data_IF_723994549592
#
_entry.id   IF_723994549592
#
_cell.length_a   1.000
_cell.length_b   1.000
_cell.length_c   1.000
_cell.angle_alpha   90.00
_cell.angle_beta   90.00
_cell.angle_gamma   90.00
#
_symmetry.space_group_name_H-M   'P 1'
#
loop_
_entity.id
_entity.type
_entity.pdbx_description
1 polymer ?
#
# COMPACT_ATOMS: atom_id res chain seq x y z
N UNK A 1 29.14 7.86 -44.72
CA UNK A 1 29.34 7.28 -43.22
C UNK A 1 29.30 8.02 -42.10
N UNK A 2 29.12 9.70 -42.64
CA UNK A 2 28.43 10.60 -41.70
C UNK A 2 27.00 10.16 -41.37
N UNK A 3 25.96 10.19 -41.93
CA UNK A 3 25.00 10.19 -41.70
C UNK A 3 24.24 9.09 -40.66
N UNK A 4 25.24 7.91 -40.34
CA UNK A 4 24.97 6.49 -39.40
C UNK A 4 25.31 7.49 -38.14
N UNK A 5 26.05 7.89 -37.69
CA UNK A 5 26.65 8.75 -36.53
C UNK A 5 25.26 9.59 -36.23
N UNK A 6 24.89 10.33 -36.89
CA UNK A 6 23.83 11.39 -36.42
C UNK A 6 22.28 10.24 -36.07
N UNK A 7 21.78 9.43 -36.94
CA UNK A 7 20.64 8.60 -36.23
C UNK A 7 21.28 7.37 -35.35
N UNK A 8 22.37 6.92 -35.05
CA UNK A 8 22.78 6.72 -33.72
C UNK A 8 22.94 7.85 -32.55
N UNK A 9 22.80 9.01 -32.95
CA UNK A 9 22.82 9.57 -31.66
C UNK A 9 21.37 10.05 -31.61
N UNK A 10 20.74 10.16 -32.15
CA UNK A 10 19.58 10.57 -32.28
C UNK A 10 18.36 9.19 -32.14
N UNK A 11 18.55 7.82 -31.97
CA UNK A 11 17.83 6.64 -31.81
C UNK A 11 18.56 7.03 -29.97
N UNK A 12 20.01 6.92 -29.28
CA UNK A 12 20.10 7.55 -28.20
C UNK A 12 19.53 8.10 -27.32
N UNK A 13 19.42 9.79 -28.12
CA UNK A 13 18.48 10.69 -27.59
C UNK A 13 16.91 9.92 -27.37
N UNK A 14 16.48 9.09 -28.57
CA UNK A 14 15.24 9.05 -27.79
C UNK A 14 15.40 7.74 -27.14
N UNK A 15 15.79 6.75 -27.00
CA UNK A 15 16.44 5.98 -25.85
C UNK A 15 16.54 6.70 -24.32
N UNK A 16 17.35 7.44 -24.59
CA UNK A 16 17.05 8.62 -22.96
C UNK A 16 16.08 9.19 -22.82
N UNK A 17 15.13 10.01 -24.12
CA UNK A 17 13.41 10.49 -23.64
C UNK A 17 12.69 9.90 -23.45
N UNK A 18 12.47 8.38 -23.83
CA UNK A 18 11.66 7.87 -23.32
C UNK A 18 11.11 7.44 -21.43
N UNK A 19 12.04 8.01 -20.47
CA UNK A 19 11.55 7.75 -19.10
C UNK A 19 12.01 9.14 -18.39
N UNK A 20 11.78 10.36 -19.19
CA UNK A 20 10.75 11.41 -17.98
C UNK A 20 9.68 10.74 -18.09
N UNK A 21 9.17 9.90 -17.53
CA UNK A 21 8.33 9.99 -16.95
C UNK A 21 7.38 11.01 -16.04
N UNK A 22 6.46 11.57 -16.35
CA UNK A 22 6.10 12.88 -15.86
C UNK A 22 5.75 12.77 -14.22
N UNK A 23 6.05 13.95 -13.61
CA UNK A 23 6.00 13.34 -12.16
C UNK A 23 4.96 12.69 -11.44
N UNK A 24 5.24 11.59 -11.08
CA UNK A 24 4.18 10.96 -10.26
C UNK A 24 3.16 11.73 -9.66
N UNK A 25 2.50 11.72 -10.17
CA UNK A 25 0.38 12.64 -10.16
C UNK A 25 0.05 12.04 -8.35
N UNK A 26 0.32 10.90 -7.97
CA UNK A 26 -0.23 10.32 -7.42
C UNK A 26 -0.85 11.25 -5.76
N UNK A 27 -1.45 11.87 -5.49
CA UNK A 27 -1.91 12.86 -4.32
C UNK A 27 -1.40 11.78 -3.10
N UNK A 28 -1.64 10.62 -3.27
CA UNK A 28 -1.90 9.58 -1.96
C UNK A 28 -0.83 8.75 -2.15
N UNK A 29 -0.10 8.36 -1.15
CA UNK A 29 1.20 7.41 -1.14
C UNK A 29 1.29 6.91 0.47
N UNK A 30 2.05 5.42 -0.09
CA UNK A 30 2.21 4.98 1.55
C UNK A 30 4.10 5.15 1.87
N UNK A 31 3.94 5.29 3.26
CA UNK A 31 5.50 4.95 3.94
C UNK A 31 6.01 4.21 4.06
N UNK A 32 6.52 3.30 3.45
CA UNK A 32 7.30 1.97 4.57
C UNK A 32 8.44 1.94 4.69
N UNK A 33 9.17 2.57 5.96
CA UNK A 33 10.87 2.79 6.21
C UNK A 33 11.20 3.44 5.67
N UNK A 34 12.17 3.37 4.31
CA UNK A 34 12.32 3.91 3.36
C UNK A 34 11.46 4.39 2.00
N UNK A 35 10.90 3.01 1.34
CA UNK A 35 10.10 3.28 0.38
C UNK A 35 8.66 3.96 0.61
N UNK A 36 8.38 4.72 -0.85
CA UNK A 36 7.04 5.60 -1.06
C UNK A 36 6.42 4.87 -2.08
N UNK A 37 5.00 4.58 -1.85
CA UNK A 37 4.20 3.57 -2.72
C UNK A 37 3.12 4.44 -2.99
N UNK A 38 3.44 4.46 -4.12
CA UNK A 38 1.65 5.61 -4.64
C UNK A 38 0.81 4.63 -4.36
N UNK A 39 -0.61 5.49 -4.06
CA UNK A 39 -1.95 4.69 -3.84
C UNK A 39 -2.41 4.32 -4.74
N UNK A 40 -2.04 4.29 -6.29
CA UNK A 40 -2.12 3.99 -7.69
C UNK A 40 -1.62 2.38 -7.49
N UNK A 41 -0.19 2.31 -7.16
CA UNK A 41 0.76 1.54 -6.98
C UNK A 41 -0.41 0.33 -5.96
N UNK A 42 -0.38 0.84 -5.26
CA UNK A 42 -1.32 -0.25 -3.97
C UNK A 42 -2.61 -0.86 -4.31
N UNK A 43 -3.55 0.20 -4.79
CA UNK A 43 -4.39 -0.52 -5.07
C UNK A 43 -5.09 -1.03 -6.87
N UNK A 44 -3.34 -1.24 -7.34
CA UNK A 44 -3.37 -2.16 -8.40
C UNK A 44 -3.24 -3.60 -8.12
N UNK A 45 -1.83 -3.32 -6.54
CA UNK A 45 -1.54 -4.80 -6.34
C UNK A 45 -2.38 -5.13 -5.56
N UNK A 46 -3.64 -4.31 -4.74
CA UNK A 46 -4.89 -4.99 -3.94
C UNK A 46 -5.62 -5.83 -5.15
N UNK A 47 -6.38 -5.25 -6.22
CA UNK A 47 -6.54 -5.92 -7.37
C UNK A 47 -6.22 -7.00 -7.52
N UNK A 48 -5.08 -7.23 -7.80
CA UNK A 48 -4.33 -8.41 -8.30
C UNK A 48 -4.55 -9.75 -7.27
N UNK A 49 -4.62 -8.84 -5.90
CA UNK A 49 -4.04 -9.64 -4.83
C UNK A 49 -5.79 -10.39 -4.62
N UNK A 50 -7.01 -9.57 -4.73
CA UNK A 50 -8.06 -9.75 -5.00
C UNK A 50 -8.76 -11.02 -5.56
N UNK A 51 -7.78 -10.90 -7.29
CA UNK A 51 -8.06 -11.85 -8.47
C UNK A 51 -7.50 -13.33 -7.94
N UNK A 52 -6.14 -13.34 -7.53
CA UNK A 52 -5.43 -14.67 -7.15
C UNK A 52 -6.16 -15.18 -5.71
N UNK A 53 -7.55 -14.49 -5.14
CA UNK A 53 -7.79 -15.62 -3.95
C UNK A 53 -8.74 -16.23 -4.93
N UNK A 54 -9.22 -15.83 -6.33
CA UNK A 54 -10.19 -17.16 -6.69
C UNK A 54 -9.27 -18.28 -7.46
N UNK A 55 -8.41 -18.13 -8.14
CA UNK A 55 -7.41 -18.35 -9.26
C UNK A 55 -6.06 -18.77 -8.28
N UNK A 56 -5.58 -18.41 -7.66
CA UNK A 56 -4.26 -19.34 -6.85
C UNK A 56 -4.66 -20.80 -6.33
N UNK A 57 -3.36 -21.61 -6.52
CA UNK A 57 -3.23 -22.82 -6.13
C UNK A 57 -3.08 -22.92 -4.74
N UNK A 58 -4.09 -23.64 -4.07
CA UNK A 58 -4.13 -23.40 -2.64
C UNK A 58 -3.61 -23.63 -1.76
N UNK A 59 -1.85 -24.20 -2.30
CA UNK A 59 -0.74 -24.15 -1.47
C UNK A 59 -0.06 -23.37 -1.93
N UNK A 60 -0.15 -21.89 -2.85
CA UNK A 60 0.32 -20.40 -2.98
C UNK A 60 0.42 -19.74 -1.89
N UNK A 61 1.73 -19.01 -1.64
CA UNK A 61 2.16 -18.21 -0.27
C UNK A 61 0.90 -17.35 -0.47
N UNK A 62 1.01 -16.76 -1.74
CA UNK A 62 -0.28 -15.62 -1.96
C UNK A 62 -1.13 -15.94 -2.63
N UNK A 63 -2.45 -15.27 -2.34
CA UNK A 63 -2.78 -14.85 -1.43
C UNK A 63 -2.73 -15.11 0.65
N UNK A 64 -2.40 -14.61 1.06
CA UNK A 64 -2.24 -14.99 2.36
C UNK A 64 -3.12 -14.23 3.29
N UNK A 65 -3.74 -15.45 4.34
CA UNK A 65 -4.48 -14.98 5.37
C UNK A 65 -3.45 -13.51 6.17
N UNK A 66 -3.93 -12.89 6.79
CA UNK A 66 -3.69 -11.71 7.82
C UNK A 66 -4.83 -11.50 8.83
N UNK A 67 -3.97 -12.29 9.86
CA UNK A 67 -5.26 -12.19 11.42
C UNK A 67 -3.87 -10.51 12.09
N UNK A 68 -5.22 -9.45 12.03
CA UNK A 68 -4.24 -7.93 12.33
C UNK A 68 -4.56 -8.07 14.04
N UNK A 69 -3.05 -7.88 14.78
CA UNK A 69 -2.83 -7.74 15.74
C UNK A 69 -3.14 -6.50 16.46
N UNK A 70 -4.06 -5.87 15.52
CA UNK A 70 -4.73 -4.53 16.05
C UNK A 70 -3.47 -3.34 15.79
N UNK A 71 -3.05 -3.88 14.30
CA UNK A 71 -2.43 -2.40 13.81
C UNK A 71 -3.20 -1.53 12.82
N UNK A 72 -4.58 -2.27 12.55
CA UNK A 72 -5.36 -1.17 11.95
C UNK A 72 -6.66 -0.98 13.05
N UNK A 73 -6.31 -0.82 13.80
CA UNK A 73 -7.72 -1.01 15.00
C UNK A 73 -9.08 -1.73 15.00
N UNK A 74 -9.12 -2.86 14.23
CA UNK A 74 -10.24 -3.90 13.87
C UNK A 74 -9.63 -5.11 14.42
N UNK A 75 -9.80 -5.79 15.45
CA UNK A 75 -9.61 -6.71 15.56
C UNK A 75 -10.73 -7.30 15.59
N UNK A 76 -10.36 -8.46 15.80
CA UNK A 76 -11.40 -9.70 15.14
C UNK A 76 -11.37 -10.01 13.70
N UNK A 77 -11.14 -9.18 12.90
CA UNK A 77 -10.49 -9.39 11.29
C UNK A 77 -9.61 -9.73 10.86
N UNK A 78 -9.92 -10.93 9.80
CA UNK A 78 -8.64 -11.47 8.78
C UNK A 78 -8.35 -10.18 7.78
N UNK A 79 -7.59 -10.04 7.34
CA UNK A 79 -7.24 -9.50 6.38
C UNK A 79 -6.61 -10.56 5.16
N UNK A 80 -6.23 -10.56 3.90
CA UNK A 80 -5.86 -11.20 2.67
C UNK A 80 -4.52 -10.07 2.83
N UNK A 81 -3.68 -10.37 2.51
CA UNK A 81 -1.82 -10.37 2.14
C UNK A 81 -2.01 -10.07 0.75
N UNK A 82 -1.33 -9.55 0.01
CA UNK A 82 -0.49 -9.61 -1.53
C UNK A 82 0.91 -8.53 -1.82
N UNK A 83 1.96 -8.94 -1.87
CA UNK A 83 2.94 -8.23 -2.23
C UNK A 83 2.64 -7.05 -3.41
N UNK A 84 3.30 -6.21 -3.01
CA UNK A 84 3.70 -4.65 -4.02
C UNK A 84 4.70 -4.83 -3.89
N UNK A 85 5.12 -4.40 -5.77
CA UNK A 85 6.11 -4.07 -6.11
C UNK A 85 5.99 -2.71 -6.42
N UNK A 86 7.26 -2.06 -6.20
CA UNK A 86 7.80 -0.45 -6.66
C UNK A 86 7.96 -0.95 -7.72
N UNK A 87 7.40 -0.47 -9.09
CA UNK A 87 7.99 -0.45 -10.79
C UNK A 87 9.83 -0.15 -10.70
N UNK A 88 10.55 0.21 -9.82
CA UNK A 88 12.02 0.13 -9.84
C UNK A 88 12.69 -1.30 -10.37
N UNK A 89 12.42 -2.44 -10.28
CA UNK A 89 12.85 -3.93 -9.95
C UNK A 89 11.90 -4.80 -10.48
N UNK A 90 11.06 -4.58 -11.40
CA UNK A 90 10.22 -5.31 -12.84
C UNK A 90 11.15 -6.42 -13.04
N UNK A 91 12.67 -7.04 -12.79
CA UNK A 91 13.54 -8.14 -13.64
C UNK A 91 13.50 -9.16 -12.42
N UNK A 92 13.46 -8.88 -10.96
CA UNK A 92 12.85 -9.36 -9.94
C UNK A 92 11.47 -9.60 -9.50
N UNK A 93 11.03 -10.93 -10.17
CA UNK A 93 9.71 -11.36 -10.01
C UNK A 93 9.94 -12.46 -8.67
N UNK A 94 11.11 -11.69 -7.76
CA UNK A 94 11.08 -12.74 -6.62
C UNK A 94 10.13 -11.89 -5.42
N UNK A 95 9.62 -12.71 -4.85
CA UNK A 95 8.77 -12.92 -3.84
C UNK A 95 8.96 -12.18 -2.38
N UNK A 96 10.59 -11.43 -2.65
CA UNK A 96 11.38 -11.15 -1.93
C UNK A 96 11.11 -9.34 -1.27
N UNK A 97 9.82 -8.91 -2.14
CA UNK A 97 9.25 -7.82 -1.39
C UNK A 97 9.03 -7.81 0.21
N UNK A 98 9.53 -6.76 0.87
CA UNK A 98 8.63 -6.99 2.51
C UNK A 98 7.22 -6.25 2.75
N UNK A 99 7.19 -5.58 1.42
CA UNK A 99 5.47 -4.84 1.60
C UNK A 99 4.81 -5.35 1.56
N UNK A 100 3.82 -5.64 1.99
CA UNK A 100 2.24 -6.22 1.60
C UNK A 100 0.81 -5.07 1.41
N UNK A 101 0.22 -5.23 0.31
CA UNK A 101 -0.76 -4.89 0.92
C UNK A 101 -1.76 -5.38 1.52
N UNK A 102 -2.83 -5.11 2.19
CA UNK A 102 -4.20 -5.80 3.21
C UNK A 102 -5.35 -5.59 2.39
N UNK A 103 -5.93 -6.56 2.16
CA UNK A 103 -7.05 -6.50 1.41
C UNK A 103 -8.24 -7.41 2.12
N UNK A 104 -9.26 -6.67 2.10
CA UNK A 104 -10.61 -6.99 3.06
C UNK A 104 -11.57 -8.03 2.37
N UNK A 105 -12.16 -8.70 3.13
CA UNK A 105 -13.01 -9.58 2.00
C UNK A 105 -14.01 -9.14 1.09
N UNK A 106 -14.53 -7.73 0.99
CA UNK A 106 -14.78 -6.89 -0.17
C UNK A 106 -13.62 -6.51 -1.38
N UNK A 107 -12.75 -7.12 -0.95
CA UNK A 107 -11.75 -6.72 -2.35
C UNK A 107 -11.22 -5.22 -2.21
N UNK A 108 -11.25 -4.47 -0.80
CA UNK A 108 -11.04 -3.21 -0.80
C UNK A 108 -9.77 -3.35 0.16
N UNK A 109 -9.01 -2.42 -0.89
CA UNK A 109 -7.53 -1.97 -0.10
C UNK A 109 -7.64 -1.44 1.77
N UNK A 110 -7.24 -1.72 2.69
CA UNK A 110 -7.02 -1.81 4.10
C UNK A 110 -5.86 -0.54 4.14
N UNK A 111 -4.90 -1.01 3.53
CA UNK A 111 -3.40 -0.37 4.00
C UNK A 111 -2.42 -1.23 3.62
N UNK A 112 -1.33 -0.70 3.91
CA UNK A 112 0.04 -1.73 3.74
C UNK A 112 0.74 -1.82 4.65
N UNK A 113 1.29 -2.91 5.09
CA UNK A 113 2.53 -3.64 6.17
C UNK A 113 3.63 -3.87 5.71
N UNK A 114 4.87 -3.64 6.46
CA UNK A 114 6.06 -4.10 6.35
C UNK A 114 6.56 -5.52 7.32
N UNK A 115 6.72 -6.64 6.41
CA UNK A 115 6.94 -7.77 7.19
C UNK A 115 9.16 -7.39 7.26
N UNK A 116 9.31 -7.87 8.60
CA UNK A 116 10.57 -7.62 9.26
C UNK A 116 11.08 -8.70 9.79
N UNK A 117 12.29 -8.93 10.42
CA UNK A 117 12.72 -9.97 11.15
C UNK A 117 12.23 -9.76 12.65
N UNK A 118 11.52 -8.37 13.08
CA UNK A 118 11.25 -7.80 14.32
C UNK A 118 9.53 -8.04 14.23
N UNK A 119 8.92 -8.18 13.07
CA UNK A 119 7.67 -8.16 12.99
C UNK A 119 6.57 -7.73 11.80
N UNK A 120 5.25 -7.14 11.91
CA UNK A 120 4.55 -6.27 11.26
C UNK A 120 4.65 -5.02 11.52
N UNK A 121 4.83 -3.89 10.76
CA UNK A 121 5.01 -2.61 11.04
C UNK A 121 3.64 -2.00 9.81
N UNK A 122 3.04 -1.19 10.16
CA UNK A 122 2.09 -0.23 8.99
C UNK A 122 2.80 0.70 8.37
N UNK A 123 2.69 1.02 7.54
CA UNK A 123 2.59 2.34 6.70
C UNK A 123 2.01 3.42 6.42
N UNK A 124 2.68 4.16 6.90
CA UNK A 124 2.06 5.36 7.25
C UNK A 124 1.39 6.19 5.72
N UNK A 125 0.27 6.15 5.72
CA UNK A 125 -0.59 6.71 4.71
C UNK A 125 -0.46 8.35 5.00
N UNK A 126 0.00 8.89 3.75
CA UNK A 126 0.48 10.22 3.78
C UNK A 126 -0.83 10.98 2.08
N UNK A 127 -1.05 12.03 2.24
CA UNK A 127 -1.82 12.85 1.41
C UNK A 127 -0.86 14.15 1.43
N UNK A 128 -0.58 14.47 0.07
CA UNK A 128 -0.10 15.56 -0.17
C UNK A 128 -1.26 17.00 -1.16
N UNK A 129 -0.91 17.86 -1.22
CA UNK A 129 -1.72 19.17 -1.52
C UNK A 129 -1.45 19.24 -3.05
N UNK A 130 -2.36 19.30 -3.56
CA UNK A 130 -2.26 19.78 -5.09
C UNK A 130 -2.15 21.04 -5.19
N UNK A 131 -1.26 21.91 -5.94
CA UNK A 131 -1.48 22.75 -6.00
C UNK A 131 -2.00 23.87 -7.21
N UNK A 132 -2.90 22.91 -7.65
CA UNK A 132 -4.24 23.53 -8.68
C UNK A 132 -5.34 23.63 -8.01
N UNK A 133 -5.45 23.13 -6.57
CA UNK A 133 -7.01 23.03 -6.07
C UNK A 133 -7.06 24.77 -5.62
N UNK A 134 -5.96 25.83 -5.70
CA UNK A 134 -6.11 27.44 -5.23
C UNK A 134 -7.54 28.25 -5.87
N UNK A 135 -7.62 26.97 -7.10
CA UNK A 135 -8.57 27.76 -8.49
C UNK A 135 -10.53 27.61 -8.01
N UNK A 136 -10.81 26.55 -7.65
CA UNK A 136 -12.27 25.72 -8.06
C UNK A 136 -12.24 25.09 -7.14
N UNK A 137 -11.75 24.17 -5.90
CA UNK A 137 -12.32 23.46 -4.91
C UNK A 137 -13.01 23.56 -4.03
N UNK A 138 -14.60 23.05 -3.77
CA UNK A 138 -15.68 23.39 -2.58
C UNK A 138 -15.24 23.49 -1.50
N UNK A 139 -15.26 24.72 -0.53
CA UNK A 139 -15.33 25.10 0.66
C UNK A 139 -15.40 23.67 1.51
N UNK A 140 -15.51 22.38 1.12
CA UNK A 140 -16.06 21.45 2.04
C UNK A 140 -14.84 20.28 2.35
N UNK A 141 -13.54 20.61 0.94
CA UNK A 141 -12.16 19.93 0.83
C UNK A 141 -11.45 20.72 1.68
N UNK A 142 -11.20 21.51 1.66
CA UNK A 142 -10.39 22.46 2.40
C UNK A 142 -10.12 22.73 4.45
N UNK A 143 -11.71 22.14 4.51
CA UNK A 143 -11.75 21.85 6.41
C UNK A 143 -11.26 20.83 6.85
N UNK A 144 -11.42 19.70 5.61
CA UNK A 144 -10.99 17.72 6.06
C UNK A 144 -9.49 17.92 6.09
N UNK A 145 -9.05 18.53 5.39
CA UNK A 145 -7.48 18.86 4.98
C UNK A 145 -6.92 20.05 5.89
N UNK A 146 -7.29 20.74 6.82
CA UNK A 146 -6.90 21.24 7.61
C UNK A 146 -6.57 20.59 9.22
N UNK A 147 -7.89 19.74 9.17
CA UNK A 147 -8.06 19.00 10.32
C UNK A 147 -7.14 17.63 10.56
N UNK A 148 -6.38 17.34 9.49
CA UNK A 148 -5.45 15.79 8.80
C UNK A 148 -4.34 16.70 9.70
N UNK A 149 -3.87 15.63 10.78
CA UNK A 149 -2.09 15.36 11.21
C UNK A 149 -1.06 16.05 9.77
N UNK A 150 0.11 17.01 10.76
CA UNK A 150 0.98 17.96 9.80
C UNK A 150 1.87 16.44 9.65
N UNK A 151 2.35 16.06 8.61
CA UNK A 151 3.25 14.95 8.80
C UNK A 151 4.75 15.61 8.12
N UNK A 152 4.67 16.34 7.28
CA UNK A 152 6.04 17.07 6.93
C UNK A 152 6.00 17.41 5.49
N UNK A 153 7.26 17.43 4.53
CA UNK A 153 7.05 17.64 3.28
C UNK A 153 7.19 16.56 1.93
N UNK A 154 7.13 17.09 0.65
CA UNK A 154 7.56 16.03 0.26
C UNK A 154 7.83 16.89 -1.34
N UNK A 155 8.82 16.61 -1.70
CA UNK A 155 9.40 16.75 -3.48
C UNK A 155 9.62 15.44 -4.35
N UNK A 156 8.77 15.59 -5.82
CA UNK A 156 9.08 14.17 -5.98
C UNK A 156 9.02 12.52 -5.32
N UNK A 157 10.31 12.56 -4.89
CA UNK A 157 10.78 10.80 -4.63
C UNK A 157 11.23 11.08 -3.30
N UNK A 158 11.76 12.62 -2.79
CA UNK A 158 11.87 13.30 -1.71
C UNK A 158 10.53 13.31 -0.55
N UNK A 159 11.15 12.94 0.53
CA UNK A 159 10.14 12.98 1.46
C UNK A 159 10.75 13.32 2.99
N UNK A 160 9.99 14.83 3.70
CA UNK A 160 10.61 15.36 5.02
C UNK A 160 10.02 15.30 5.87
N UNK A 161 9.98 13.93 7.13
CA UNK A 161 8.86 14.00 8.28
C UNK A 161 9.33 15.04 9.08
N UNK A 162 8.20 15.60 9.93
CA UNK A 162 8.56 16.54 10.73
C UNK A 162 9.17 15.86 11.86
N UNK A 163 9.25 14.42 12.15
CA UNK A 163 10.00 14.04 13.45
C UNK A 163 10.82 13.85 13.48
N UNK A 164 11.28 13.55 11.61
CA UNK A 164 12.99 13.58 11.61
C UNK A 164 13.62 14.65 11.41
N UNK A 165 12.89 16.07 11.08
CA UNK A 165 13.48 17.46 11.40
C UNK A 165 13.77 17.72 12.30
N UNK A 166 12.43 17.17 13.51
CA UNK A 166 12.90 17.79 14.77
C UNK A 166 14.25 16.88 15.58
N UNK A 167 14.10 15.58 15.17
CA UNK A 167 15.40 14.45 16.29
C UNK A 167 16.11 14.97 15.10
N UNK A 168 16.91 15.48 14.28
CA UNK A 168 17.65 16.59 12.99
C UNK A 168 18.33 17.72 13.91
N UNK A 169 17.31 18.29 14.19
CA UNK A 169 17.18 19.96 14.87
C UNK A 169 17.86 19.50 16.48
N UNK A 170 17.42 18.88 17.00
CA UNK A 170 17.65 18.10 18.11
C UNK A 170 19.29 17.64 18.52
N UNK A 171 19.73 16.74 17.91
CA UNK A 171 20.92 15.84 17.37
C UNK A 171 21.97 16.85 17.13
N UNK A 172 21.66 18.06 16.49
CA UNK A 172 22.54 18.59 15.64
C UNK A 172 22.66 20.31 16.50
N UNK A 173 22.73 21.01 17.61
CA UNK A 173 22.66 22.12 18.04
C UNK A 173 23.50 22.88 17.59
N UNK A 174 24.46 22.35 16.99
CA UNK A 174 25.44 23.66 16.43
C UNK A 174 24.73 23.91 14.54
N UNK A 175 24.03 23.21 14.22
CA UNK A 175 22.90 23.47 13.20
C UNK A 175 22.78 24.63 12.94
N UNK A 176 22.12 25.15 13.95
CA UNK A 176 20.94 26.20 14.02
C UNK A 176 22.24 27.93 13.61
N UNK A 177 23.81 27.46 14.20
CA UNK A 177 24.47 28.31 13.61
C UNK A 177 24.99 28.69 12.52
N UNK A 178 24.48 28.06 11.46
CA UNK A 178 24.68 27.67 9.92
C UNK A 178 23.48 28.11 9.46
N UNK A 179 22.46 28.27 10.29
CA UNK A 179 21.16 29.43 9.84
C UNK A 179 21.47 30.62 9.53
N UNK A 180 21.16 31.51 8.85
CA UNK A 180 21.27 32.64 8.07
C UNK A 180 19.73 33.38 8.00
N UNK A 181 19.34 34.28 8.67
CA UNK A 181 18.04 34.92 8.60
C UNK A 181 18.25 36.05 6.91
N UNK A 182 17.06 35.73 6.65
CA UNK A 182 16.91 36.49 5.51
C UNK A 182 15.43 37.10 5.63
N UNK A 183 15.21 37.99 5.44
CA UNK A 183 13.86 38.78 5.02
C UNK A 183 13.30 38.28 3.69
N UNK A 184 12.63 37.99 3.67
CA UNK A 184 12.01 37.58 1.95
C UNK A 184 10.43 37.35 2.49
N UNK A 185 10.31 38.03 1.38
CA UNK A 185 8.69 38.11 0.54
C UNK A 185 8.81 36.39 0.04
N UNK A 186 8.09 35.34 1.03
CA UNK A 186 8.02 34.34 0.30
C UNK A 186 6.66 33.97 -0.17
N UNK A 187 6.91 34.60 -2.06
CA UNK A 187 5.84 34.92 -2.20
C UNK A 187 5.39 33.82 -2.97
N UNK A 188 5.62 32.48 -2.91
CA UNK A 188 4.86 31.45 -2.71
C UNK A 188 4.56 29.94 -1.93
N UNK A 189 3.91 30.51 -0.91
CA UNK A 189 3.15 29.94 0.40
C UNK A 189 1.51 29.90 -0.72
N UNK A 190 1.26 29.27 -1.18
CA UNK A 190 -0.03 28.33 -1.43
C UNK A 190 -1.18 28.54 -0.62
N UNK A 191 -0.94 29.50 0.37
CA UNK A 191 -2.01 29.50 1.52
C UNK A 191 -2.57 30.94 1.42
N UNK A 192 -4.06 30.74 1.25
CA UNK A 192 -5.02 32.21 0.91
C UNK A 192 -4.92 32.87 2.02
N UNK A 193 -3.85 33.54 3.10
CA UNK A 193 -4.08 34.49 3.59
C UNK A 193 -2.78 35.19 3.67
N UNK A 194 -2.83 36.48 3.61
CA UNK A 194 -2.08 37.37 2.84
C UNK A 194 -1.25 37.21 4.14
N UNK A 195 -0.22 36.95 4.69
CA UNK A 195 1.08 36.70 5.38
C UNK A 195 1.78 38.19 5.35
N UNK A 196 1.92 39.16 5.91
CA UNK A 196 2.56 39.86 6.25
C UNK A 196 4.42 39.37 5.78
N UNK A 197 5.13 40.51 5.73
CA UNK A 197 7.20 40.13 5.50
C UNK A 197 6.93 39.47 6.66
N UNK A 198 7.05 37.84 7.09
CA UNK A 198 7.64 36.69 8.16
C UNK A 198 8.93 36.96 7.63
N UNK A 199 10.03 36.92 8.90
CA UNK A 199 11.51 36.84 9.00
C UNK A 199 11.44 35.33 9.48
N UNK A 200 12.44 34.80 8.19
CA UNK A 200 12.83 33.43 8.25
C UNK A 200 14.09 32.90 8.54
N UNK A 201 14.11 32.21 9.24
CA UNK A 201 15.88 31.73 8.90
C UNK A 201 15.79 30.70 7.74
N UNK A 202 16.76 30.43 7.04
CA UNK A 202 17.35 29.89 6.44
C UNK A 202 18.43 28.57 6.46
N UNK A 203 18.22 27.33 6.84
CA UNK A 203 19.46 26.09 7.44
C UNK A 203 19.35 25.38 5.74
N UNK A 204 20.75 25.17 5.58
CA UNK A 204 21.37 24.48 4.77
C UNK A 204 21.09 23.16 5.18
N UNK A 205 19.97 22.25 4.44
CA UNK A 205 20.22 20.50 4.64
C UNK A 205 20.24 19.81 3.47
N UNK A 206 20.87 18.70 3.61
CA UNK A 206 20.55 17.42 2.52
C UNK A 206 19.77 16.42 3.04
N UNK A 207 19.77 15.25 2.25
CA UNK A 207 19.24 13.95 1.83
C UNK A 207 19.69 13.04 1.38
N UNK A 208 20.41 12.48 2.25
CA UNK A 208 21.22 11.62 2.21
C UNK A 208 21.01 9.96 2.45
N UNK A 209 20.78 8.76 1.33
CA UNK A 209 19.68 7.85 2.15
C UNK A 209 18.39 8.02 3.05
N UNK A 210 17.55 9.06 2.91
CA UNK A 210 16.44 9.19 3.75
C UNK A 210 16.63 9.71 5.01
N UNK A 211 17.88 10.18 5.07
CA UNK A 211 18.42 10.96 6.12
C UNK A 211 18.82 12.02 6.54
N UNK A 212 18.35 13.17 6.89
CA UNK A 212 18.34 14.42 6.69
C UNK A 212 19.72 14.92 7.91
N UNK A 213 20.96 15.53 7.02
CA UNK A 213 22.07 16.30 7.27
C UNK A 213 21.90 17.67 6.90
N UNK A 214 22.98 18.37 7.72
CA UNK A 214 23.48 19.28 8.07
C UNK A 214 24.34 19.31 6.03
N UNK A 215 23.52 20.34 5.75
CA UNK A 215 23.82 20.95 3.96
C UNK A 215 25.39 22.27 4.00
N UNK A 216 25.76 21.92 2.73
CA UNK A 216 27.00 23.29 2.00
C UNK A 216 25.98 24.60 2.43
N UNK A 217 26.98 25.74 2.25
CA UNK A 217 26.46 26.77 1.95
C UNK A 217 25.53 27.10 0.68
N UNK A 218 25.92 26.17 0.14
CA UNK A 218 25.09 26.57 -1.08
C UNK A 218 24.41 25.17 -1.33
N UNK A 219 23.67 24.71 -0.79
CA UNK A 219 22.77 23.96 -1.12
C UNK A 219 21.37 23.96 -1.95
N UNK A 220 20.91 23.36 -2.31
CA UNK A 220 19.81 23.20 -2.87
C UNK A 220 18.48 23.11 -2.40
N UNK A 221 18.83 22.21 -1.07
CA UNK A 221 17.98 22.35 0.04
C UNK A 221 17.78 22.90 1.34
N UNK A 222 16.98 23.91 1.66
CA UNK A 222 16.84 24.73 2.89
C UNK A 222 15.66 24.06 3.29
N UNK A 223 15.97 24.38 5.21
CA UNK A 223 14.82 23.85 6.55
C UNK A 223 14.64 25.32 6.55
N UNK A 224 13.12 25.70 6.35
CA UNK A 224 12.74 27.09 6.83
C UNK A 224 12.24 26.91 8.58
N UNK A 225 12.84 27.96 8.96
CA UNK A 225 11.99 28.27 10.31
C UNK A 225 12.21 29.35 10.63
N UNK A 226 10.84 29.54 11.85
CA UNK A 226 10.09 31.05 12.10
C UNK A 226 11.14 31.98 13.00
N UNK A 227 10.82 32.69 13.15
CA UNK A 227 11.40 33.91 14.51
C UNK A 227 11.42 32.91 15.77
N UNK A 228 10.16 31.92 16.01
CA UNK A 228 9.89 31.46 17.27
C UNK A 228 10.82 29.97 17.04
N UNK A 229 12.25 29.91 16.38
CA UNK A 229 12.63 28.57 15.21
C UNK A 229 11.60 27.48 15.28
N UNK A 230 9.95 27.63 15.15
CA UNK A 230 9.30 26.52 14.57
C UNK A 230 9.61 26.27 13.03
N UNK A 231 9.54 24.92 12.71
CA UNK A 231 9.33 24.39 11.43
C UNK A 231 8.41 25.16 10.52
N UNK A 232 8.42 26.08 9.36
CA UNK A 232 7.84 26.34 9.02
C UNK A 232 7.45 25.76 7.47
N UNK A 233 8.51 25.28 7.02
CA UNK A 233 8.64 24.65 6.00
C UNK A 233 10.04 23.73 5.39
N UNK A 234 9.79 23.36 4.71
CA UNK A 234 11.04 22.77 3.45
C UNK A 234 11.10 23.50 2.29
N UNK A 235 11.99 23.88 1.88
CA UNK A 235 12.14 24.96 0.52
C UNK A 235 13.62 24.32 -0.22
N UNK A 236 13.13 23.97 -2.02
CA UNK A 236 14.49 23.61 -2.92
C UNK A 236 14.73 24.80 -3.72
N UNK A 237 16.49 25.24 -4.05
CA UNK A 237 16.17 26.31 -5.09
C UNK A 237 16.34 25.43 -6.25
N UNK A 238 15.70 25.92 -7.25
CA UNK A 238 15.52 25.93 -8.69
C UNK A 238 15.83 26.75 -9.75
N UNK A 239 16.75 26.81 -10.03
CA UNK A 239 17.12 27.95 -10.89
C UNK A 239 17.62 29.01 -10.00
N UNK A 240 16.99 30.34 -9.62
CA UNK A 240 16.86 31.67 -9.03
C UNK A 240 15.97 31.37 -8.19
N UNK A 241 14.95 30.89 -8.12
CA UNK A 241 13.81 30.99 -7.45
C UNK A 241 13.59 29.46 -6.12
N UNK A 242 13.48 30.27 -4.90
CA UNK A 242 13.15 29.37 -4.46
C UNK A 242 11.79 28.66 -4.28
N UNK A 243 11.28 27.03 -4.11
CA UNK A 243 10.34 26.52 -4.09
C UNK A 243 9.95 25.74 -2.90
N UNK A 244 8.84 26.01 -1.89
CA UNK A 244 8.70 25.58 -1.26
C UNK A 244 8.00 24.43 -1.44
N UNK A 245 8.53 23.25 -0.46
CA UNK A 245 7.77 21.87 -0.93
C UNK A 245 6.59 21.66 -0.78
N UNK A 246 5.73 20.72 -1.26
CA UNK A 246 4.18 20.40 -0.69
C UNK A 246 4.24 19.59 1.07
N UNK A 247 3.03 20.24 1.46
CA UNK A 247 2.74 20.18 2.50
C UNK A 247 2.17 18.42 2.54
N UNK A 248 2.77 17.96 3.43
CA UNK A 248 2.03 16.41 3.33
C UNK A 248 1.33 16.03 4.78
N UNK A 249 0.38 15.35 4.91
CA UNK A 249 -0.39 15.27 5.73
C UNK A 249 -0.81 13.70 6.07
N UNK A 250 -1.00 13.12 7.54
CA UNK A 250 -1.04 11.57 8.01
C UNK A 250 -2.75 11.13 7.67
N UNK A 251 -3.18 10.51 6.73
CA UNK A 251 -4.65 9.97 6.20
C UNK A 251 -4.72 8.86 7.53
N UNK A 252 -5.41 8.77 8.43
CA UNK A 252 -5.51 8.26 9.68
C UNK A 252 -7.07 7.24 9.12
N UNK A 253 -6.91 6.00 9.77
CA UNK A 253 -7.73 5.23 9.62
C UNK A 253 -9.31 5.55 10.13
N UNK A 254 -9.23 7.10 11.21
CA UNK A 254 -10.44 7.37 11.93
C UNK A 254 -11.37 8.58 10.27
N UNK A 255 -10.59 8.94 9.86
CA UNK A 255 -10.66 9.81 8.74
C UNK A 255 -10.95 9.09 7.30
N UNK A 256 -10.24 8.12 6.89
CA UNK A 256 -10.40 7.27 6.34
C UNK A 256 -12.34 6.67 6.55
N UNK A 257 -12.34 6.65 7.89
CA UNK A 257 -14.06 5.68 8.09
C UNK A 257 -14.87 7.09 8.21
N UNK A 258 -14.36 8.23 8.32
CA UNK A 258 -15.59 9.10 7.70
C UNK A 258 -15.69 9.30 6.24
N UNK A 259 -14.49 9.20 5.67
CA UNK A 259 -14.56 9.36 4.19
C UNK A 259 -15.79 7.79 3.74
N UNK A 260 -15.60 6.77 4.42
CA UNK A 260 -16.10 5.39 4.20
C UNK A 260 -17.28 5.34 4.78
N UNK A 261 -17.77 6.22 5.84
CA UNK A 261 -19.17 5.71 6.45
C UNK A 261 -20.20 5.94 5.32
N UNK A 262 -20.06 6.36 4.11
CA UNK A 262 -21.34 5.93 3.31
C UNK A 262 -21.16 4.59 2.83
N UNK A 263 -20.67 4.18 3.41
CA UNK A 263 -20.68 2.32 2.21
C UNK A 263 -20.71 1.40 3.23
N UNK A 264 -20.76 0.88 4.57
CA UNK A 264 -21.31 -0.20 5.11
C UNK A 264 -22.50 -0.32 6.34
N UNK A 265 -23.55 -0.61 5.71
CA UNK A 265 -25.15 -1.03 6.60
C UNK A 265 -24.38 -2.58 7.25
N UNK A 266 -23.50 -3.00 8.14
CA UNK A 266 -23.03 -4.19 8.70
C UNK A 266 -24.43 -4.86 9.30
N UNK A 267 -24.94 -5.93 8.59
CA UNK A 267 -26.01 -7.02 8.87
C UNK A 267 -25.73 -7.36 10.12
N UNK A 268 -26.28 -7.58 10.78
CA UNK A 268 -25.60 -8.59 12.65
C UNK A 268 -25.57 -9.86 11.61
N UNK A 269 -24.25 -10.43 11.99
CA UNK A 269 -22.97 -10.80 11.31
C UNK A 269 -23.61 -12.48 12.02
N UNK A 270 -23.86 -13.79 11.81
CA UNK A 270 -23.97 -15.31 12.69
C UNK A 270 -22.57 -14.92 12.91
N UNK A 271 -22.68 -15.36 14.65
CA UNK A 271 -21.74 -15.76 14.77
C UNK A 271 -21.25 -17.11 14.46
N UNK A 272 -20.02 -17.41 13.69
CA UNK A 272 -19.00 -18.86 13.31
C UNK A 272 -17.85 -18.92 14.45
N UNK A 273 -18.35 -20.52 14.96
CA UNK A 273 -17.52 -20.35 16.18
C UNK A 273 -15.81 -20.74 15.56
N UNK A 274 -15.11 -20.85 16.45
CA UNK A 274 -13.76 -21.15 16.49
C UNK A 274 -13.80 -23.10 15.93
N UNK A 275 -12.86 -23.32 14.76
CA UNK A 275 -12.76 -24.71 14.60
C UNK A 275 -11.65 -25.32 15.03
N UNK A 276 -11.33 -26.32 15.19
CA UNK A 276 -10.11 -26.96 15.50
C UNK A 276 -10.19 -28.40 14.05
N UNK A 277 -9.31 -28.18 13.61
CA UNK A 277 -9.34 -29.68 12.82
C UNK A 277 -7.98 -29.97 12.17
N UNK A 278 -7.52 -30.93 12.25
CA UNK A 278 -5.75 -31.38 11.95
C UNK A 278 -4.95 -30.75 12.74
N UNK A 279 -4.92 -30.58 14.14
CA UNK A 279 -4.38 -30.19 14.82
C UNK A 279 -4.58 -28.55 14.53
N UNK A 280 -5.14 -27.84 13.85
CA UNK A 280 -5.06 -26.17 13.63
C UNK A 280 -6.51 -25.64 14.34
N UNK A 281 -6.25 -24.37 14.78
CA UNK A 281 -7.09 -24.10 15.58
C UNK A 281 -7.57 -22.90 13.87
N UNK A 282 -8.87 -23.16 13.50
CA UNK A 282 -9.27 -22.00 12.21
C UNK A 282 -9.99 -20.69 13.21
N UNK A 283 -9.68 -19.97 14.10
CA UNK A 283 -10.46 -18.38 13.98
C UNK A 283 -11.74 -18.69 12.79
N UNK A 284 -12.66 -17.93 14.52
CA UNK A 284 -14.00 -17.19 13.51
C UNK A 284 -13.68 -16.11 12.48
N UNK A 285 -12.66 -15.25 13.09
CA UNK A 285 -12.40 -14.19 12.03
C UNK A 285 -11.74 -14.59 10.72
N UNK A 286 -10.97 -15.54 10.95
CA UNK A 286 -10.23 -16.48 9.72
C UNK A 286 -11.64 -16.94 8.65
N UNK A 287 -12.56 -17.10 9.02
CA UNK A 287 -13.13 -18.35 8.19
C UNK A 287 -15.00 -17.34 8.16
N UNK A 288 -14.81 -16.17 9.04
CA UNK A 288 -15.95 -15.46 8.29
C UNK A 288 -15.45 -14.72 7.10
N UNK A 289 -13.99 -13.92 6.92
CA UNK A 289 -13.55 -13.10 5.94
C UNK A 289 -13.51 -14.27 4.83
N UNK A 290 -13.04 -15.60 4.95
CA UNK A 290 -13.07 -16.81 3.93
C UNK A 290 -14.19 -16.36 3.38
N UNK A 291 -15.37 -17.16 3.92
CA UNK A 291 -16.72 -17.08 3.90
C UNK A 291 -17.52 -15.78 3.02
N UNK A 292 -17.23 -14.53 3.35
CA UNK A 292 -17.44 -13.53 2.75
C UNK A 292 -16.91 -13.58 1.40
N UNK A 293 -15.46 -13.35 0.88
CA UNK A 293 -14.93 -13.78 -0.15
C UNK A 293 -15.73 -14.42 -1.19
N UNK A 294 -15.58 -15.59 -0.63
CA UNK A 294 -15.88 -17.12 -1.26
C UNK A 294 -17.69 -17.17 -1.64
N UNK A 295 -18.24 -16.32 -0.90
CA UNK A 295 -19.74 -15.97 -1.21
C UNK A 295 -19.95 -14.70 -1.68
N UNK A 296 -19.32 -13.93 -2.44
CA UNK A 296 -19.10 -12.72 -3.15
C UNK A 296 -18.79 -13.49 -4.42
N UNK A 297 -17.96 -13.86 -4.56
CA UNK A 297 -17.26 -15.11 -5.63
C UNK A 297 -18.52 -15.44 -6.06
N UNK A 298 -19.53 -16.34 -5.57
CA UNK A 298 -20.80 -17.16 -5.51
C UNK A 298 -21.31 -16.56 -6.22
N UNK A 299 -22.01 -15.21 -5.95
CA UNK A 299 -23.02 -14.36 -6.08
C UNK A 299 -22.72 -13.53 -7.39
N UNK A 300 -21.92 -13.64 -7.38
CA UNK A 300 -21.27 -12.68 -8.80
C UNK A 300 -20.90 -13.16 -10.23
N UNK A 301 -20.08 -14.06 -10.09
CA UNK A 301 -19.34 -15.16 -11.38
C UNK A 301 -20.13 -16.27 -11.61
N UNK A 302 -21.77 -16.25 -10.85
CA UNK A 302 -22.80 -16.96 -11.64
C UNK A 302 -22.58 -18.17 -11.97
N UNK A 303 -22.74 -19.38 -11.11
CA UNK A 303 -21.98 -20.41 -11.27
C UNK A 303 -20.73 -20.89 -12.01
N UNK A 304 -20.80 -20.06 -12.96
CA UNK A 304 -19.36 -19.58 -13.70
C UNK A 304 -17.90 -19.22 -13.19
N UNK A 305 -17.72 -19.97 -11.68
CA UNK A 305 -16.33 -20.28 -11.10
C UNK A 305 -16.18 -21.13 -12.49
N UNK A 306 -15.08 -21.16 -13.45
CA UNK A 306 -14.48 -21.96 -13.96
C UNK A 306 -13.70 -22.27 -13.34
N UNK A 307 -14.35 -24.08 -13.02
CA UNK A 307 -14.16 -24.63 -11.91
C UNK A 307 -12.69 -24.90 -12.28
N UNK A 308 -11.95 -24.55 -11.10
CA UNK A 308 -11.06 -25.54 -10.28
C UNK A 308 -11.20 -27.26 -10.36
N UNK A 309 -11.38 -27.76 -11.71
CA UNK A 309 -11.81 -29.35 -11.60
C UNK A 309 -11.13 -30.10 -11.59
N UNK A 310 -9.44 -29.58 -10.53
CA UNK A 310 -9.02 -30.89 -10.05
C UNK A 310 -9.82 -30.47 -8.29
N UNK A 311 -10.43 -29.44 -8.02
CA UNK A 311 -10.47 -29.51 -6.29
C UNK A 311 -12.14 -29.31 -6.16
N UNK A 312 -13.20 -28.83 -6.86
CA UNK A 312 -13.92 -29.25 -6.67
C UNK A 312 -14.09 -30.53 -7.07
N UNK A 313 -14.48 -31.64 -6.61
CA UNK A 313 -15.08 -32.82 -6.11
C UNK A 313 -16.60 -32.69 -6.08
N UNK A 314 -17.39 -32.95 -6.60
CA UNK A 314 -19.01 -33.11 -6.34
C UNK A 314 -18.56 -33.88 -5.59
N UNK A 315 -18.50 -34.39 -4.65
CA UNK A 315 -18.54 -35.27 -3.87
C UNK A 315 -20.04 -35.71 -3.34
N UNK A 316 -21.04 -36.44 -4.12
CA UNK A 316 -22.05 -36.68 -4.41
C UNK A 316 -22.20 -37.96 -3.51
N UNK A 317 -21.32 -38.54 -2.90
CA UNK A 317 -21.31 -39.45 -2.23
C UNK A 317 -21.35 -39.11 -0.33
N UNK A 318 -21.18 -38.19 -0.34
CA UNK A 318 -21.71 -37.32 1.34
C UNK A 318 -22.59 -36.51 1.26
N UNK A 319 -23.54 -36.11 0.61
CA UNK A 319 -24.72 -35.31 0.39
C UNK A 319 -25.63 -35.68 1.25
N UNK A 320 -25.74 -35.76 2.89
CA UNK A 320 -26.59 -36.20 3.64
C UNK A 320 -27.78 -34.65 4.02
N UNK A 321 -28.67 -35.06 2.60
CA UNK A 321 -29.82 -34.05 2.44
C UNK A 321 -29.44 -33.10 1.29
N UNK A 322 -28.81 -33.40 -0.17
CA UNK A 322 -29.63 -32.64 -1.41
C UNK A 322 -29.08 -31.58 -1.57
N UNK A 323 -28.15 -30.43 -0.64
CA UNK A 323 -27.58 -29.38 -0.55
C UNK A 323 -26.30 -29.27 -1.52
N UNK A 324 -26.48 -28.40 -2.47
CA UNK A 324 -25.28 -28.01 -3.11
C UNK A 324 -24.10 -27.44 -2.08
N UNK A 325 -22.63 -28.70 -2.37
CA UNK A 325 -21.64 -27.93 -1.44
C UNK A 325 -20.58 -27.33 -2.10
N UNK A 326 -20.09 -26.39 -1.78
CA UNK A 326 -19.09 -25.50 -2.63
C UNK A 326 -18.19 -25.55 -1.53
N UNK A 327 -16.40 -25.65 -1.98
CA UNK A 327 -15.31 -25.63 -1.58
C UNK A 327 -14.61 -24.06 -1.99
N UNK A 328 -14.11 -23.86 -1.03
CA UNK A 328 -13.28 -22.61 -0.82
C UNK A 328 -11.86 -22.68 -0.27
N UNK A 329 -10.49 -22.11 -1.10
CA UNK A 329 -9.39 -22.78 -0.58
C UNK A 329 -9.09 -21.51 0.93
N UNK A 330 -8.86 -22.21 1.74
CA UNK A 330 -8.25 -21.63 3.22
C UNK A 330 -6.99 -21.06 2.62
N UNK A 331 -6.85 -19.67 2.94
CA UNK A 331 -5.61 -19.16 2.95
C UNK A 331 -4.95 -18.90 4.39
N UNK A 332 -4.00 -19.75 4.05
CA UNK A 332 -2.90 -19.60 5.35
C UNK A 332 -2.24 -18.61 5.18
N UNK A 333 -1.50 -17.87 6.74
CA UNK A 333 -0.77 -16.81 6.85
C UNK A 333 0.63 -16.98 6.14
N UNK A 334 1.22 -16.16 5.86
CA UNK A 334 2.46 -16.35 4.73
C UNK A 334 3.78 -16.85 5.57
N UNK A 335 3.60 -17.18 7.33
CA UNK A 335 4.88 -18.09 8.13
C UNK A 335 4.27 -19.32 7.64
N UNK A 336 3.17 -20.19 7.53
CA UNK A 336 2.29 -21.17 7.38
C UNK A 336 3.29 -22.58 6.17
N UNK A 337 3.95 -22.81 6.80
CA UNK A 337 4.97 -23.71 6.15
C UNK A 337 5.05 -25.26 6.04
N UNK A 338 3.82 -25.64 5.61
CA UNK A 338 2.89 -26.94 5.31
C UNK A 338 2.35 -26.86 4.30
N UNK A 339 2.45 -28.06 3.31
CA UNK A 339 1.88 -28.64 2.45
C UNK A 339 0.71 -28.76 2.26
N UNK A 340 -0.12 -28.91 3.09
CA UNK A 340 -1.50 -29.41 3.44
C UNK A 340 -2.18 -27.99 2.96
N UNK A 341 -3.03 -28.19 2.10
CA UNK A 341 -4.20 -27.59 2.06
C UNK A 341 -5.64 -27.61 3.00
N UNK A 342 -6.08 -26.54 3.16
CA UNK A 342 -7.59 -26.84 3.93
C UNK A 342 -8.56 -26.33 2.70
N UNK A 343 -9.44 -26.52 2.93
CA UNK A 343 -10.42 -26.09 1.90
C UNK A 343 -12.27 -26.19 3.22
N UNK A 344 -12.39 -24.32 2.99
CA UNK A 344 -13.97 -24.52 3.35
C UNK A 344 -14.54 -24.80 2.50
N UNK A 345 -15.85 -25.38 3.43
CA UNK A 345 -16.73 -26.21 2.73
C UNK A 345 -18.02 -25.16 3.38
N UNK A 346 -19.00 -24.27 2.35
CA UNK A 346 -20.37 -23.48 1.98
C UNK A 346 -21.20 -24.27 1.44
N UNK A 347 -22.69 -23.93 2.03
CA UNK A 347 -23.56 -24.54 1.06
C UNK A 347 -24.44 -23.09 0.27
N UNK A 348 -25.00 -23.05 -0.88
CA UNK A 348 -25.56 -22.22 -1.72
C UNK A 348 -26.15 -20.98 -0.52
N UNK A 349 -26.52 -21.07 0.82
CA UNK A 349 -26.71 -20.12 1.73
C UNK A 349 -25.56 -19.30 2.14
N UNK A 350 -24.76 -19.81 2.07
CA UNK A 350 -23.52 -19.21 2.09
C UNK A 350 -22.98 -19.44 3.98
N UNK A 351 -23.77 -20.75 4.72
CA UNK A 351 -23.08 -20.98 5.83
C UNK A 351 -22.21 -22.24 5.63
N UNK A 352 -20.90 -22.19 6.78
CA UNK A 352 -20.22 -22.64 6.58
C UNK A 352 -20.47 -24.52 7.66
N UNK A 353 -20.40 -25.29 6.37
CA UNK A 353 -20.89 -26.91 6.70
C UNK A 353 -19.53 -27.50 7.49
N UNK A 354 -17.94 -27.14 7.04
CA UNK A 354 -17.00 -27.47 7.51
C UNK A 354 -15.77 -27.33 7.07
N UNK A 355 -14.62 -28.02 7.35
CA UNK A 355 -13.32 -27.60 6.88
C UNK A 355 -12.92 -29.34 6.79
N UNK A 356 -12.23 -29.52 5.24
CA UNK A 356 -11.62 -30.70 5.16
C UNK A 356 -10.47 -30.18 4.51
N UNK A 357 -9.19 -31.50 5.09
CA UNK A 357 -8.51 -31.88 3.67
C UNK A 357 -7.96 -31.52 2.23
N UNK A 358 -7.77 -30.45 1.60
CA UNK A 358 -7.45 -31.06 0.60
C UNK A 358 -6.56 -32.03 -0.20
N UNK A 359 -6.81 -32.85 -0.87
CA UNK A 359 -6.23 -33.94 -1.95
C UNK A 359 -5.70 -33.30 -3.00
N UNK A 360 -4.86 -33.13 -3.07
CA UNK A 360 -3.82 -32.36 -4.57
C UNK A 360 -4.05 -33.58 -5.78
N UNK A 361 -4.81 -33.87 -6.12
CA UNK A 361 -4.52 -34.85 -7.71
C UNK A 361 -3.70 -33.50 -8.33
N UNK A 362 -2.58 -33.78 -8.53
CA UNK A 362 -1.69 -33.08 -9.51
C UNK A 362 -2.06 -33.77 -10.65
N UNK A 363 -2.82 -34.25 -11.42
CA UNK A 363 -3.05 -34.03 -13.08
C UNK A 363 -1.36 -33.13 -13.62
N UNK A 364 0.02 -33.61 -12.95
CA UNK A 364 0.90 -33.02 -14.27
C UNK A 364 0.60 -33.62 -15.86
N UNK A 365 0.04 -33.31 -16.77
CA UNK A 365 0.36 -34.28 -18.09
C UNK A 365 2.07 -34.11 -18.15
N UNK A 366 2.09 -35.43 -17.95
CA UNK A 366 3.21 -36.34 -18.47
C UNK A 366 3.43 -36.22 -20.24
N UNK A 367 4.14 -35.20 -19.98
CA UNK A 367 5.29 -34.88 -21.36
C UNK A 367 5.80 -36.01 -21.59
N UNK A 368 5.49 -37.07 -22.30
CA UNK A 368 6.04 -37.98 -22.94
C UNK A 368 6.98 -37.40 -23.95
N UNK A 369 8.06 -37.29 -23.65
CA UNK A 369 9.10 -37.02 -24.10
C UNK A 369 9.47 -38.31 -24.38
N UNK A 370 9.35 -38.60 -25.95
CA UNK A 370 10.01 -39.11 -26.80
C UNK A 370 11.03 -38.88 -27.11
N UNK A 371 12.18 -39.21 -26.96
CA UNK A 371 13.62 -38.76 -27.77
C UNK A 371 14.51 -40.32 -28.09
N UNK A 372 14.03 -40.45 -29.20
CA UNK A 372 14.56 -41.52 -29.79
C UNK A 372 15.71 -40.84 -30.11
N UNK A 373 16.88 -41.77 -29.96
CA UNK A 373 18.59 -41.53 -30.29
C UNK A 373 18.30 -41.98 -32.34
#
# INVERSE_FOLDING_TARGET
MKAWKLFYILAIFHYYSVEMRGPDRSREFFKCNNDLIPSTEAKKSAALGCDQLKIAHPTSIFPASYIDPGVFGKENTAYFTWPVYVRDNTLSRDFSSQNRVLIDSDCQLIGLVKFTSQGQEACMHLISRHKTELDHSKHSDQSLWTNLPHAGFKYKKELYLTSDIEDFIQSDTQFLLKCYSSIETILDFAAPTSLGTIKVWKCPIALENGVIKSGKIHSIRYLLLGQDRKIIGVARRDMNRMRVLTEVRILNEADKAKLEAKKSTEGVEEEVPDVKYDGFLFTSSLLKSHRRVACFTLRNDGKSILPLSAYLSNNSDESSAGQATWTWPLRMPETFRNDRNYLLLINNLCEIIGIRKGILKLNTPRMKGGLRE
#
